data_IF_526764628190
#
_entry.id   IF_526764628190
#
_cell.length_a   1.000
_cell.length_b   1.000
_cell.length_c   1.000
_cell.angle_alpha   90.00
_cell.angle_beta   90.00
_cell.angle_gamma   90.00
#
_symmetry.space_group_name_H-M   'P 1'
#
loop_
_entity.id
_entity.type
_entity.pdbx_description
1 polymer ?
#
# COMPACT_ATOMS: atom_id res chain seq x y z
N UNK A 1 15.39 -8.55 65.69
CA UNK A 1 15.82 -9.11 64.42
C UNK A 1 14.42 -8.53 63.67
N UNK A 2 14.63 -7.27 62.81
CA UNK A 2 13.47 -7.22 61.93
C UNK A 2 13.55 -7.17 60.75
N UNK A 3 12.99 -7.89 59.95
CA UNK A 3 13.20 -8.45 58.37
C UNK A 3 12.69 -7.83 57.38
N UNK A 4 13.38 -7.07 57.05
CA UNK A 4 12.82 -6.30 54.94
C UNK A 4 12.67 -6.65 54.29
N UNK A 5 11.65 -7.19 54.00
CA UNK A 5 10.45 -7.26 53.21
C UNK A 5 10.15 -6.16 51.95
N UNK A 6 11.38 -6.13 51.16
CA UNK A 6 11.02 -5.92 49.70
C UNK A 6 10.00 -5.94 49.08
N UNK A 7 9.30 -4.74 48.75
CA UNK A 7 8.41 -5.26 47.50
C UNK A 7 8.36 -4.67 46.45
N UNK A 8 8.27 -6.18 45.51
CA UNK A 8 8.73 -6.04 44.14
C UNK A 8 7.75 -5.04 43.97
N UNK A 9 8.07 -3.92 43.06
CA UNK A 9 7.44 -2.96 42.37
C UNK A 9 7.10 -3.61 40.74
N UNK A 10 6.19 -3.88 40.22
CA UNK A 10 5.74 -4.36 39.05
C UNK A 10 6.35 -3.12 38.06
N UNK A 11 7.12 -3.86 37.37
CA UNK A 11 7.88 -3.27 36.22
C UNK A 11 6.67 -2.93 35.13
N UNK A 12 6.02 -1.56 35.08
CA UNK A 12 4.85 -1.29 34.00
C UNK A 12 5.46 -1.32 32.84
N UNK A 13 5.19 -2.12 32.06
CA UNK A 13 5.88 -2.26 30.86
C UNK A 13 5.61 -1.21 29.85
N UNK A 14 6.71 -0.77 29.68
CA UNK A 14 6.67 0.01 28.97
C UNK A 14 6.10 -0.60 27.40
N UNK A 15 5.09 0.08 26.91
CA UNK A 15 4.91 -0.25 25.55
C UNK A 15 6.30 0.33 24.11
N UNK A 16 6.70 -0.42 23.73
CA UNK A 16 7.84 -0.82 23.13
C UNK A 16 7.32 -0.25 21.44
N UNK A 17 7.77 1.10 21.91
CA UNK A 17 7.06 1.64 20.03
C UNK A 17 7.96 1.03 19.11
N UNK A 18 7.08 0.16 18.62
CA UNK A 18 7.92 -0.50 17.74
C UNK A 18 8.38 0.32 16.47
N UNK A 19 9.46 0.56 16.40
CA UNK A 19 10.19 1.43 15.22
C UNK A 19 10.22 1.00 14.09
N UNK A 20 8.97 1.73 13.38
CA UNK A 20 9.37 1.64 11.62
C UNK A 20 9.20 2.74 11.26
N UNK A 21 10.95 2.66 10.36
CA UNK A 21 10.96 3.95 9.21
C UNK A 21 9.93 4.22 8.74
N UNK A 22 9.27 2.96 7.77
CA UNK A 22 7.87 3.38 7.35
C UNK A 22 6.81 3.83 7.87
N UNK A 23 6.19 3.53 8.66
CA UNK A 23 5.31 4.47 9.92
C UNK A 23 5.81 5.02 10.01
N UNK A 24 6.62 5.56 10.38
CA UNK A 24 6.78 7.04 10.83
C UNK A 24 7.24 8.15 9.85
N UNK A 25 7.56 7.38 8.51
CA UNK A 25 7.61 8.43 7.20
C UNK A 25 6.18 8.60 6.85
N UNK A 26 5.13 7.83 7.20
CA UNK A 26 4.37 7.96 6.62
C UNK A 26 2.97 8.69 7.36
N UNK A 27 3.29 8.60 8.74
CA UNK A 27 2.73 9.64 9.98
C UNK A 27 3.25 11.11 9.52
N UNK A 28 4.23 11.48 9.44
CA UNK A 28 5.43 12.53 8.99
C UNK A 28 4.26 13.24 7.42
N UNK A 29 4.22 12.62 6.85
CA UNK A 29 3.36 12.87 5.46
C UNK A 29 2.05 12.73 5.27
N UNK A 30 1.46 12.82 6.70
CA UNK A 30 -0.03 12.66 6.97
C UNK A 30 -1.24 11.66 5.84
N UNK A 31 -0.15 10.25 5.93
CA UNK A 31 -0.90 9.58 5.07
C UNK A 31 -1.46 8.61 6.05
N UNK A 32 -1.20 7.57 7.36
CA UNK A 32 -1.88 7.13 8.42
C UNK A 32 -2.06 8.47 9.38
N UNK A 33 -3.26 8.37 10.15
CA UNK A 33 -3.57 8.97 10.99
C UNK A 33 -2.55 9.12 12.27
N UNK A 34 -2.07 10.10 13.03
CA UNK A 34 -1.60 10.13 14.75
C UNK A 34 -2.17 9.62 15.30
N UNK A 35 -1.90 8.46 16.02
CA UNK A 35 -2.45 7.30 17.22
C UNK A 35 -2.71 8.75 18.42
N UNK A 36 -1.80 9.59 18.34
CA UNK A 36 -1.79 10.52 19.87
C UNK A 36 -2.30 11.54 19.09
N UNK A 37 -2.40 12.13 18.06
CA UNK A 37 -3.41 13.30 17.60
C UNK A 37 -5.15 12.86 17.35
N UNK A 38 -5.09 12.13 17.84
CA UNK A 38 -6.04 12.40 17.78
C UNK A 38 -7.16 13.60 18.69
N UNK A 39 -5.98 14.95 18.86
CA UNK A 39 -6.62 16.13 19.34
C UNK A 39 -7.57 17.05 18.28
N UNK A 40 -8.76 16.41 18.31
CA UNK A 40 -9.84 17.73 18.28
C UNK A 40 -9.79 18.55 16.87
N UNK A 41 -8.93 18.57 16.09
CA UNK A 41 -8.68 19.89 15.03
C UNK A 41 -8.26 19.47 13.57
N UNK A 42 -7.96 18.17 13.42
CA UNK A 42 -7.70 17.48 11.89
C UNK A 42 -9.07 17.40 11.18
N UNK A 43 -9.32 18.57 10.47
CA UNK A 43 -10.70 18.30 9.66
C UNK A 43 -10.67 17.67 8.65
N UNK A 44 -9.15 16.78 8.32
CA UNK A 44 -9.02 16.20 6.70
C UNK A 44 -8.92 14.32 7.66
N UNK A 45 -9.92 13.80 6.66
CA UNK A 45 -9.67 12.06 7.28
C UNK A 45 -8.07 11.71 6.40
N UNK A 46 -7.87 10.72 7.02
CA UNK A 46 -6.24 9.90 6.77
C UNK A 46 -6.58 9.30 5.63
N UNK A 47 -5.22 8.84 4.38
CA UNK A 47 -5.71 8.61 3.39
C UNK A 47 -5.85 6.89 3.43
N UNK A 48 -5.27 6.15 4.65
CA UNK A 48 -5.10 4.94 4.75
C UNK A 48 -5.54 4.61 6.47
N UNK A 49 -6.45 3.81 6.96
CA UNK A 49 -6.39 3.62 8.13
C UNK A 49 -4.63 3.25 8.85
N UNK A 50 -4.69 3.62 10.04
CA UNK A 50 -3.35 3.23 10.72
C UNK A 50 -3.05 1.68 10.79
N UNK A 51 -1.87 1.31 10.26
CA UNK A 51 -1.56 -0.14 9.88
C UNK A 51 -0.10 -0.39 10.38
N UNK A 52 0.58 -1.74 10.87
CA UNK A 52 1.83 -2.21 10.98
C UNK A 52 2.30 -2.62 9.77
N UNK A 53 3.51 -1.92 8.86
CA UNK A 53 3.65 -2.32 7.94
C UNK A 53 4.55 -3.60 8.31
N UNK A 54 3.94 -4.69 7.26
CA UNK A 54 4.79 -6.41 7.85
C UNK A 54 5.46 -6.26 5.93
N UNK A 55 5.23 -5.39 4.77
CA UNK A 55 6.21 -5.49 3.80
C UNK A 55 6.80 -4.27 3.74
N UNK A 56 8.37 -4.12 3.18
CA UNK A 56 8.58 -2.91 2.28
C UNK A 56 8.46 -3.31 0.85
N UNK A 57 7.83 -2.31 0.47
CA UNK A 57 6.99 -2.00 -1.30
C UNK A 57 7.91 -1.46 -1.63
N UNK A 58 9.52 -2.30 -2.68
CA UNK A 58 10.02 -1.77 -3.16
C UNK A 58 9.52 -1.08 -5.01
N UNK A 59 9.80 -0.05 -5.29
CA UNK A 59 8.88 0.40 -6.83
C UNK A 59 10.34 0.74 -7.78
N UNK A 60 10.58 0.86 -8.66
CA UNK A 60 11.78 1.41 -9.53
C UNK A 60 11.03 1.79 -11.09
N UNK A 61 11.18 2.42 -11.51
CA UNK A 61 10.80 2.93 -12.91
C UNK A 61 12.25 2.77 -13.84
N UNK A 62 12.39 1.55 -14.62
CA UNK A 62 13.39 0.84 -15.24
C UNK A 62 14.14 1.78 -16.39
N UNK A 63 13.08 2.58 -16.87
CA UNK A 63 13.18 3.38 -18.18
C UNK A 63 14.05 4.66 -17.92
N UNK A 64 13.92 4.83 -16.43
CA UNK A 64 15.25 6.57 -16.41
C UNK A 64 15.46 5.78 -15.02
N UNK A 65 16.10 4.47 -14.65
CA UNK A 65 16.54 4.33 -13.47
C UNK A 65 16.62 4.69 -12.21
N UNK A 66 15.05 5.08 -12.42
CA UNK A 66 14.90 5.86 -11.08
C UNK A 66 13.80 5.01 -9.91
N UNK A 67 14.70 5.10 -8.83
CA UNK A 67 13.99 4.19 -7.58
C UNK A 67 13.49 4.88 -6.68
N UNK A 68 12.11 4.76 -6.24
CA UNK A 68 11.19 5.46 -5.23
C UNK A 68 12.06 5.25 -4.20
N UNK A 69 12.17 6.02 -3.18
CA UNK A 69 13.11 5.99 -1.62
C UNK A 69 12.11 6.97 -1.08
N UNK A 70 11.01 6.40 0.61
CA UNK A 70 10.15 6.90 0.91
C UNK A 70 10.43 8.52 1.10
N UNK A 71 9.76 9.08 0.75
CA UNK A 71 9.18 10.60 0.80
C UNK A 71 10.39 11.18 -0.09
N UNK A 72 10.85 10.68 -1.09
CA UNK A 72 11.82 11.25 -2.15
C UNK A 72 11.06 12.33 -2.89
N UNK A 73 11.63 13.21 -3.37
CA UNK A 73 10.82 14.29 -4.52
C UNK A 73 11.94 13.59 -5.83
N UNK A 74 10.60 13.38 -7.00
CA UNK A 74 11.02 12.92 -8.66
C UNK A 74 10.43 14.25 -8.95
N UNK A 75 11.16 14.09 -10.49
CA UNK A 75 10.19 14.55 -11.63
C UNK A 75 9.30 14.08 -12.17
N UNK A 76 8.28 14.67 -12.79
CA UNK A 76 7.21 13.67 -13.33
C UNK A 76 8.16 12.95 -14.84
N UNK A 77 8.99 13.52 -15.27
CA UNK A 77 9.29 12.85 -16.23
C UNK A 77 10.30 11.57 -15.77
N UNK A 78 10.99 11.38 -14.77
CA UNK A 78 11.75 10.46 -14.69
C UNK A 78 10.22 9.23 -14.04
N UNK A 79 9.33 9.03 -13.94
CA UNK A 79 8.30 8.66 -12.96
C UNK A 79 7.56 8.44 -14.59
N UNK A 80 7.61 9.04 -15.55
CA UNK A 80 6.41 8.81 -16.76
C UNK A 80 6.41 7.56 -16.98
N UNK A 81 7.13 6.54 -17.11
CA UNK A 81 6.84 5.22 -17.50
C UNK A 81 6.23 3.82 -16.10
N UNK A 82 5.34 3.12 -16.73
CA UNK A 82 4.69 2.48 -15.46
C UNK A 82 6.09 1.91 -14.85
N UNK A 83 5.87 1.84 -13.42
CA UNK A 83 7.17 0.94 -13.21
C UNK A 83 7.46 -0.35 -12.86
N UNK A 84 8.18 -0.76 -12.44
CA UNK A 84 8.17 -2.15 -11.54
C UNK A 84 7.80 -2.08 -10.25
N UNK A 85 7.39 -3.76 -9.46
CA UNK A 85 7.04 -3.46 -7.80
C UNK A 85 8.06 -5.25 -7.60
N UNK A 86 8.63 -4.78 -6.41
CA UNK A 86 8.89 -5.87 -5.50
C UNK A 86 8.43 -5.39 -4.49
N UNK A 87 8.28 -7.12 -3.24
CA UNK A 87 7.78 -6.57 -1.87
C UNK A 87 8.02 -8.27 -1.63
N UNK A 88 8.35 -8.69 -0.08
CA UNK A 88 8.87 -9.32 0.52
C UNK A 88 8.56 -9.55 1.96
N UNK A 89 7.94 -10.60 2.45
CA UNK A 89 7.56 -10.33 4.06
C UNK A 89 8.90 -9.80 5.29
N UNK A 90 8.60 -9.27 5.89
CA UNK A 90 10.32 -8.60 6.86
C UNK A 90 10.41 -9.69 7.61
N UNK A 91 11.79 -10.40 7.41
CA UNK A 91 12.03 -11.62 8.17
C UNK A 91 11.71 -11.36 9.32
N UNK A 92 10.98 -12.48 10.07
CA UNK A 92 10.27 -13.20 11.08
C UNK A 92 11.42 -13.01 12.34
N UNK A 93 11.80 -12.27 13.45
CA UNK A 93 12.66 -12.19 14.39
C UNK A 93 12.98 -13.36 15.02
N UNK A 94 13.75 -14.77 14.83
CA UNK A 94 13.66 -15.76 15.45
C UNK A 94 13.07 -15.64 17.14
N UNK A 95 12.16 -16.33 17.61
CA UNK A 95 11.72 -16.21 19.14
C UNK A 95 12.77 -16.58 19.63
N UNK A 96 13.22 -15.66 20.77
CA UNK A 96 14.38 -15.79 21.94
C UNK A 96 14.72 -17.06 22.97
N UNK A 97 13.21 -17.50 22.36
CA UNK A 97 12.94 -19.11 23.57
C UNK A 97 13.71 -20.10 22.54
N UNK A 98 14.88 -20.84 22.54
CA UNK A 98 14.93 -22.52 22.01
C UNK A 98 13.91 -23.48 22.66
N UNK A 99 12.95 -23.49 23.48
CA UNK A 99 12.45 -24.24 24.17
C UNK A 99 11.93 -25.51 22.99
N UNK A 100 12.27 -26.88 23.33
CA UNK A 100 12.38 -27.89 22.05
C UNK A 100 10.39 -28.33 21.95
N UNK A 101 10.07 -27.31 21.57
CA UNK A 101 8.62 -27.49 21.27
C UNK A 101 8.31 -29.01 20.61
N UNK A 102 7.46 -29.87 20.90
CA UNK A 102 6.88 -31.22 19.70
C UNK A 102 6.72 -30.58 18.35
N UNK A 103 7.05 -31.14 17.55
CA UNK A 103 6.43 -30.82 16.05
C UNK A 103 5.21 -29.98 16.20
N UNK A 104 5.52 -29.17 15.34
CA UNK A 104 3.99 -28.07 15.23
C UNK A 104 2.75 -29.36 14.91
N UNK A 105 1.73 -29.58 15.33
CA UNK A 105 0.92 -30.08 14.60
C UNK A 105 0.71 -29.71 12.89
N UNK A 106 -0.28 -29.88 12.31
CA UNK A 106 -0.83 -29.61 11.07
C UNK A 106 -1.05 -28.51 11.36
N UNK A 107 -0.12 -27.36 10.57
CA UNK A 107 -1.22 -25.76 10.89
C UNK A 107 -1.90 -25.73 9.94
N UNK A 108 -3.64 -25.62 10.47
CA UNK A 108 -4.46 -25.19 9.90
C UNK A 108 -3.92 -24.51 8.46
N UNK A 109 -4.66 -25.23 7.22
CA UNK A 109 -4.71 -24.54 6.15
C UNK A 109 -4.37 -23.23 5.95
N UNK A 110 -2.81 -22.35 5.90
CA UNK A 110 -2.93 -21.14 6.13
C UNK A 110 -4.06 -20.49 4.85
N UNK A 111 -4.87 -19.70 5.19
CA UNK A 111 -6.08 -19.15 3.89
C UNK A 111 -4.88 -18.33 2.77
N UNK A 112 -5.25 -19.12 1.50
CA UNK A 112 -3.92 -18.31 0.32
C UNK A 112 -4.38 -16.77 -0.09
N UNK A 113 -3.53 -15.90 0.56
CA UNK A 113 -3.31 -14.36 0.43
C UNK A 113 -3.01 -14.34 -0.97
N UNK A 114 -4.05 -12.80 -1.36
CA UNK A 114 -3.61 -12.52 -2.28
C UNK A 114 -3.37 -11.09 -2.35
N UNK A 115 -2.96 -10.31 -3.16
CA UNK A 115 -2.43 -8.72 -2.98
C UNK A 115 -2.73 -8.30 -4.01
N UNK A 116 -3.14 -6.49 -4.04
CA UNK A 116 -2.89 -5.71 -4.63
C UNK A 116 -2.17 -4.53 -4.63
N UNK A 117 -1.70 -4.01 -5.81
CA UNK A 117 -0.66 -2.82 -5.91
C UNK A 117 -1.69 -1.98 -6.22
N UNK A 118 -1.94 -0.64 -4.96
CA UNK A 118 -2.38 0.61 -5.97
C UNK A 118 -1.41 1.82 -5.92
N UNK A 119 -1.11 2.73 -6.78
CA UNK A 119 -0.83 4.15 -6.62
C UNK A 119 -2.21 5.46 -6.78
N UNK A 120 -2.06 6.14 -6.10
CA UNK A 120 -2.95 7.13 -5.40
C UNK A 120 -2.38 8.40 -5.31
N UNK A 121 -3.12 9.19 -5.67
CA UNK A 121 -2.91 10.90 -5.60
C UNK A 121 -4.28 11.22 -4.72
N UNK A 122 -4.07 11.94 -3.28
CA UNK A 122 -4.49 12.32 -2.34
C UNK A 122 -4.52 13.41 -2.53
N UNK A 123 -4.18 14.38 -3.69
CA UNK A 123 -3.76 15.78 -3.60
C UNK A 123 -4.61 16.41 -4.44
N UNK A 124 -5.02 15.78 -5.29
CA UNK A 124 -5.23 16.27 -6.95
C UNK A 124 -6.82 17.14 -6.05
N UNK A 125 -6.85 18.81 -6.74
CA UNK A 125 -6.03 19.59 -7.88
C UNK A 125 -4.77 19.67 -6.93
N UNK A 126 -5.15 20.14 -5.86
CA UNK A 126 -3.74 20.69 -4.98
C UNK A 126 -3.75 20.01 -3.45
N UNK A 127 -2.61 19.99 -2.70
CA UNK A 127 -2.90 19.31 -1.37
C UNK A 127 -3.52 20.58 -0.04
N UNK A 128 -3.90 21.72 -0.48
CA UNK A 128 -4.53 22.84 -0.29
C UNK A 128 -6.18 22.88 -0.48
N UNK A 129 -5.92 22.42 -2.13
CA UNK A 129 -7.89 22.16 -2.06
C UNK A 129 -8.17 21.49 -2.90
N UNK A 130 -8.16 20.30 -2.42
CA UNK A 130 -8.01 18.53 -3.08
C UNK A 130 -9.46 18.38 -3.72
N UNK A 131 -9.76 19.03 -4.78
CA UNK A 131 -11.15 18.86 -4.95
C UNK A 131 -11.48 17.62 -5.70
N UNK A 132 -10.34 16.79 -6.17
CA UNK A 132 -10.33 15.46 -6.96
C UNK A 132 -10.11 14.43 -6.24
N UNK A 133 -9.27 14.47 -4.91
CA UNK A 133 -8.57 13.45 -3.93
C UNK A 133 -10.25 12.62 -3.92
N UNK A 134 -9.72 11.35 -4.05
CA UNK A 134 -8.78 10.76 -4.18
C UNK A 134 -8.25 10.66 -5.92
N UNK A 135 -7.26 10.37 -6.59
CA UNK A 135 -7.26 10.21 -7.73
C UNK A 135 -6.67 8.25 -7.96
N UNK A 136 -7.43 7.62 -8.81
CA UNK A 136 -6.79 6.37 -8.72
C UNK A 136 -5.40 6.41 -9.84
N UNK A 137 -4.31 6.22 -10.25
CA UNK A 137 -3.47 5.90 -11.30
C UNK A 137 -3.02 4.60 -11.20
N UNK A 138 -2.79 3.68 -10.94
CA UNK A 138 -2.50 2.51 -11.16
C UNK A 138 -3.41 1.64 -9.71
N UNK A 139 -3.88 0.41 -10.20
CA UNK A 139 -4.43 -0.57 -10.11
C UNK A 139 -3.68 -2.33 -10.54
N UNK A 140 -3.31 -2.72 -9.65
CA UNK A 140 -2.66 -4.30 -9.95
C UNK A 140 -3.48 -5.13 -8.89
N UNK A 141 -4.47 -6.03 -9.29
CA UNK A 141 -4.62 -7.09 -8.32
C UNK A 141 -3.99 -8.62 -8.78
N UNK A 142 -5.04 -9.75 -8.07
CA UNK A 142 -4.88 -11.16 -8.15
C UNK A 142 -2.73 -11.59 -8.23
N UNK A 143 -2.24 -10.73 -7.32
CA UNK A 143 -1.43 -11.29 -7.16
C UNK A 143 -0.89 -12.48 -6.07
N UNK A 144 -0.42 -13.51 -6.26
CA UNK A 144 -0.69 -14.83 -5.34
C UNK A 144 0.80 -15.07 -4.86
N UNK A 145 1.79 -14.07 -5.00
CA UNK A 145 2.68 -14.20 -4.44
C UNK A 145 3.69 -12.85 -4.11
N UNK A 146 4.50 -13.08 -2.91
CA UNK A 146 5.49 -11.78 -2.75
C UNK A 146 6.86 -11.90 -3.90
N UNK A 147 7.23 -11.31 -4.30
CA UNK A 147 7.97 -11.45 -5.38
C UNK A 147 8.20 -10.07 -6.59
N UNK A 148 9.14 -10.16 -7.26
CA UNK A 148 9.35 -9.33 -8.17
C UNK A 148 8.39 -9.43 -9.22
N UNK A 149 7.75 -8.40 -10.19
CA UNK A 149 7.25 -8.50 -10.86
C UNK A 149 6.91 -7.41 -12.29
N UNK A 150 7.03 -7.61 -13.31
CA UNK A 150 7.42 -7.24 -14.32
C UNK A 150 6.04 -6.99 -15.57
N UNK A 151 5.38 -6.27 -15.68
CA UNK A 151 4.18 -6.45 -16.85
C UNK A 151 4.67 -5.73 -18.14
N UNK A 152 5.19 -7.04 -19.20
CA UNK A 152 4.95 -6.86 -20.10
C UNK A 152 3.72 -7.19 -21.21
N UNK A 153 3.47 -5.83 -21.81
CA UNK A 153 1.87 -5.54 -21.83
C UNK A 153 1.42 -6.71 -22.71
N UNK A 154 0.12 -7.26 -22.02
CA UNK A 154 -0.84 -8.09 -22.97
C UNK A 154 -1.99 -7.41 -22.72
N UNK A 155 -2.25 -6.32 -23.15
CA UNK A 155 -3.98 -5.73 -23.31
C UNK A 155 -4.69 -7.24 -23.67
N UNK A 156 -5.78 -7.99 -22.16
CA UNK A 156 -6.53 -9.05 -23.12
C UNK A 156 -6.93 -8.60 -23.94
N UNK A 157 -6.95 -9.12 -25.31
CA UNK A 157 -7.97 -8.78 -26.45
C UNK A 157 -8.36 -10.21 -26.60
N UNK A 158 -10.16 -10.01 -26.55
CA UNK A 158 -10.63 -10.67 -26.17
C UNK A 158 -10.45 -11.62 -27.59
N UNK A 159 -10.14 -12.67 -27.59
CA UNK A 159 -10.17 -13.68 -29.20
C UNK A 159 -10.86 -15.08 -28.39
N UNK A 160 -12.37 -15.49 -28.77
CA UNK A 160 -12.77 -16.39 -28.66
C UNK A 160 -12.26 -17.39 -29.62
N UNK A 161 -11.51 -18.18 -29.13
CA UNK A 161 -11.77 -20.04 -29.47
C UNK A 161 -10.98 -20.84 -29.00
N UNK A 162 -11.65 -22.29 -28.39
CA UNK A 162 -11.29 -23.55 -27.81
C UNK A 162 -11.54 -23.73 -26.89
N UNK A 163 -12.48 -24.51 -26.52
CA UNK A 163 -12.86 -25.93 -26.13
C UNK A 163 -11.95 -26.75 -25.42
N UNK A 164 -12.17 -27.11 -24.01
CA UNK A 164 -12.07 -28.19 -23.30
C UNK A 164 -11.65 -28.12 -21.93
N UNK A 165 -12.56 -27.92 -20.46
CA UNK A 165 -12.18 -28.41 -19.40
C UNK A 165 -10.63 -28.33 -18.91
N UNK A 166 -10.30 -27.15 -18.25
CA UNK A 166 -10.14 -27.15 -16.83
C UNK A 166 -9.67 -25.73 -16.66
N UNK A 167 -10.80 -25.22 -15.50
CA UNK A 167 -10.48 -23.76 -14.64
C UNK A 167 -8.92 -23.80 -14.58
N UNK A 168 -8.16 -23.56 -15.42
CA UNK A 168 -6.47 -22.87 -14.90
C UNK A 168 -7.39 -21.27 -15.01
N UNK A 169 -7.82 -20.54 -14.03
CA UNK A 169 -7.80 -19.24 -13.79
C UNK A 169 -6.63 -19.12 -13.85
N UNK A 170 -5.96 -17.98 -14.52
CA UNK A 170 -4.68 -17.82 -14.80
C UNK A 170 -4.51 -16.91 -13.70
N UNK A 171 -3.44 -17.10 -12.49
CA UNK A 171 -3.12 -16.50 -11.12
C UNK A 171 -1.93 -15.37 -11.52
N UNK A 172 -2.55 -15.22 -12.63
CA UNK A 172 -1.45 -14.23 -12.92
C UNK A 172 -1.77 -12.70 -12.72
N UNK A 173 -0.46 -11.57 -12.49
CA UNK A 173 -1.51 -10.55 -11.97
C UNK A 173 -2.09 -9.49 -13.36
N UNK A 174 -3.49 -8.88 -12.54
CA UNK A 174 -3.98 -8.16 -13.13
C UNK A 174 -4.17 -6.90 -13.27
N UNK A 175 -3.99 -6.11 -14.40
CA UNK A 175 -4.22 -4.81 -14.00
C UNK A 175 -5.37 -3.93 -14.85
N UNK A 176 -5.92 -3.83 -13.40
CA UNK A 176 -7.25 -3.21 -12.91
C UNK A 176 -7.70 -1.90 -13.93
N UNK A 177 -6.71 -0.90 -13.48
CA UNK A 177 -6.73 0.06 -14.15
C UNK A 177 -4.72 0.59 -14.60
N UNK A 178 -4.68 0.47 -16.00
CA UNK A 178 -3.25 1.35 -16.05
C UNK A 178 -2.84 2.45 -15.88
N UNK A 179 -1.42 2.19 -15.72
CA UNK A 179 -0.78 3.54 -15.07
C UNK A 179 -0.93 4.49 -15.72
N UNK A 180 -1.39 5.90 -14.90
CA UNK A 180 -1.43 6.91 -15.40
C UNK A 180 -0.29 7.79 -14.57
N UNK A 181 0.68 8.41 -15.63
CA UNK A 181 1.68 9.26 -15.01
C UNK A 181 1.61 10.64 -14.13
N UNK A 182 2.21 10.42 -13.49
CA UNK A 182 2.46 12.09 -12.45
C UNK A 182 1.76 13.03 -13.21
N UNK A 183 0.93 14.03 -13.41
CA UNK A 183 0.80 15.10 -14.13
C UNK A 183 0.16 16.52 -13.54
N UNK A 184 0.73 16.92 -12.02
CA UNK A 184 0.61 17.82 -11.02
C UNK A 184 0.43 19.16 -12.36
N UNK A 185 -0.44 19.78 -11.85
CA UNK A 185 -0.60 21.07 -12.91
C UNK A 185 0.22 22.20 -12.37
N UNK A 186 0.53 23.70 -13.08
CA UNK A 186 1.64 24.37 -12.70
C UNK A 186 0.45 25.25 -11.20
N UNK A 187 1.59 25.68 -10.15
CA UNK A 187 1.01 26.49 -9.30
C UNK A 187 0.22 25.31 -8.08
N UNK A 188 0.14 24.07 -8.16
CA UNK A 188 -0.63 23.15 -7.70
C UNK A 188 0.41 22.78 -6.15
N UNK A 189 1.62 22.95 -6.52
CA UNK A 189 2.92 22.78 -5.52
C UNK A 189 2.94 21.07 -5.55
N UNK A 190 3.72 20.43 -4.44
CA UNK A 190 3.96 19.18 -5.10
C UNK A 190 2.58 18.19 -4.06
N UNK A 191 2.41 16.94 -5.28
CA UNK A 191 1.30 15.97 -4.44
C UNK A 191 2.26 14.85 -4.25
N UNK A 192 1.41 14.34 -3.52
CA UNK A 192 1.87 12.85 -2.91
C UNK A 192 1.34 12.06 -3.89
N UNK A 193 2.32 11.19 -4.53
CA UNK A 193 1.82 9.70 -5.04
C UNK A 193 2.49 8.59 -4.01
N UNK A 194 1.01 8.35 -3.75
CA UNK A 194 1.19 6.99 -2.44
C UNK A 194 0.75 5.51 -3.34
N UNK A 195 2.20 4.48 -3.15
CA UNK A 195 1.79 3.48 -3.28
C UNK A 195 1.38 2.51 -2.33
N UNK A 196 0.18 1.67 -2.62
CA UNK A 196 -0.22 0.51 -1.60
C UNK A 196 0.12 -0.69 -1.44
N UNK A 197 0.30 -1.23 -0.94
CA UNK A 197 0.43 -3.09 -0.97
C UNK A 197 -0.82 -2.83 0.00
N UNK A 198 -1.75 -3.89 -0.52
CA UNK A 198 -2.85 -4.30 0.23
C UNK A 198 -3.18 -6.03 0.00
N UNK A 199 -3.57 -6.31 0.94
CA UNK A 199 -3.38 -8.14 1.04
C UNK A 199 -4.66 -8.40 1.74
N UNK A 200 -5.65 -9.40 1.28
CA UNK A 200 -6.60 -10.35 1.81
C UNK A 200 -6.79 -11.57 1.62
N UNK A 201 -7.83 -12.24 1.99
CA UNK A 201 -7.88 -13.79 1.86
C UNK A 201 -8.87 -14.18 0.29
N UNK A 202 -8.39 -15.05 0.06
CA UNK A 202 -9.34 -15.67 -1.13
C UNK A 202 -9.64 -15.41 -1.83
N UNK A 203 -10.93 -15.66 -0.81
CA UNK A 203 -12.95 -14.89 -0.50
C UNK A 203 -13.25 -14.54 -1.36
N UNK A 204 -12.03 -12.96 -0.77
CA UNK A 204 -12.29 -11.67 -0.91
C UNK A 204 -11.76 -11.18 -2.09
N UNK A 205 -10.29 -11.53 -2.33
CA UNK A 205 -9.12 -10.72 -2.77
C UNK A 205 -8.84 -11.05 -4.00
N UNK A 206 -9.58 -12.24 -4.50
CA UNK A 206 -8.95 -12.84 -5.97
C UNK A 206 -10.02 -12.48 -7.32
N UNK A 207 -11.32 -11.33 -6.57
CA UNK A 207 -11.72 -11.32 -7.79
C UNK A 207 -12.57 -9.47 -7.42
N UNK A 208 -11.49 -9.05 -7.19
CA UNK A 208 -11.77 -7.58 -6.78
C UNK A 208 -12.41 -6.98 -8.69
N UNK A 209 -13.10 -5.55 -8.49
CA UNK A 209 -12.80 -4.96 -9.49
C UNK A 209 -12.26 -3.77 -9.94
N UNK A 210 -12.19 -3.17 -10.68
CA UNK A 210 -11.42 -2.06 -10.98
C UNK A 210 -12.45 -1.07 -10.01
N UNK A 211 -11.70 0.08 -10.04
CA UNK A 211 -12.23 1.29 -9.70
C UNK A 211 -13.12 2.19 -10.36
N UNK A 212 -14.33 2.54 -10.23
CA UNK A 212 -15.09 2.68 -11.46
C UNK A 212 -14.98 3.92 -12.21
N UNK A 213 -14.14 4.97 -11.52
CA UNK A 213 -13.47 5.96 -12.19
C UNK A 213 -12.26 6.29 -11.98
N UNK A 214 -11.41 7.02 -12.27
CA UNK A 214 -9.69 7.57 -11.71
C UNK A 214 -10.37 8.64 -10.76
N UNK A 215 -10.63 9.55 -10.83
CA UNK A 215 -11.35 10.61 -9.54
C UNK A 215 -12.39 10.49 -8.96
N UNK A 216 -11.89 10.50 -7.83
CA UNK A 216 -12.60 10.23 -6.25
C UNK A 216 -13.04 8.36 -6.38
N UNK A 217 -11.63 7.87 -7.11
CA UNK A 217 -12.25 6.72 -7.60
C UNK A 217 -13.67 5.59 -8.00
N UNK A 218 -14.39 6.97 -8.29
CA UNK A 218 -15.58 6.47 -8.57
C UNK A 218 -16.69 6.60 -7.40
N UNK A 219 -16.32 7.21 -5.87
CA UNK A 219 -16.95 7.26 -4.91
C UNK A 219 -18.14 8.58 -4.89
N UNK A 220 -18.02 9.27 -5.75
CA UNK A 220 -18.31 10.58 -6.52
C UNK A 220 -18.00 11.49 -4.87
N UNK A 221 -17.17 11.43 -3.91
CA UNK A 221 -16.69 12.55 -3.18
C UNK A 221 -15.54 12.30 -2.68
N UNK A 222 -15.01 13.91 -2.25
CA UNK A 222 -13.53 14.41 -2.00
C UNK A 222 -12.88 13.33 -1.04
N UNK A 223 -12.22 12.84 -0.94
CA UNK A 223 -11.27 12.06 0.31
C UNK A 223 -11.59 10.79 0.32
N UNK A 224 -12.68 9.95 -1.04
CA UNK A 224 -12.64 8.73 -1.33
C UNK A 224 -12.03 8.17 -2.28
N UNK A 225 -11.55 6.87 -2.02
CA UNK A 225 -10.71 6.58 -2.42
C UNK A 225 -9.95 4.98 -1.86
N UNK A 226 -8.16 4.82 -1.91
CA UNK A 226 -8.02 3.58 -1.72
C UNK A 226 -8.24 2.91 -0.63
N UNK A 227 -8.71 3.74 0.62
CA UNK A 227 -9.36 3.12 1.99
C UNK A 227 -11.03 2.83 1.67
N UNK A 228 -11.82 3.05 0.36
CA UNK A 228 -12.79 2.57 0.23
C UNK A 228 -12.90 1.45 -0.16
N UNK A 229 -12.16 1.43 -1.40
CA UNK A 229 -12.20 0.30 -2.30
C UNK A 229 -11.12 -1.20 -1.27
N UNK A 230 -10.33 -0.61 -0.93
CA UNK A 230 -10.04 -1.59 -0.19
C UNK A 230 -10.87 -2.07 1.15
N UNK A 231 -11.90 -1.59 2.09
CA UNK A 231 -13.05 -2.13 2.66
C UNK A 231 -13.68 -2.49 1.85
N UNK A 232 -14.43 -2.24 0.67
CA UNK A 232 -15.14 -2.97 -0.26
C UNK A 232 -14.85 -4.27 -0.31
N UNK A 233 -13.75 -5.35 -0.66
CA UNK A 233 -13.31 -6.09 -0.97
C UNK A 233 -12.77 -7.04 0.60
N UNK A 234 -12.60 -6.15 1.53
CA UNK A 234 -11.63 -7.13 2.92
C UNK A 234 -10.71 -6.73 2.55
N UNK A 235 -10.05 -5.58 2.41
CA UNK A 235 -8.53 -5.87 2.07
C UNK A 235 -7.98 -5.05 3.21
N UNK A 236 -6.95 -5.30 3.12
CA UNK A 236 -5.92 -4.49 4.62
C UNK A 236 -4.55 -3.90 4.06
N UNK A 237 -4.11 -2.74 4.49
CA UNK A 237 -2.65 -2.25 4.03
C UNK A 237 -1.95 -3.07 4.36
N UNK A 238 -0.52 -3.68 4.10
CA UNK A 238 0.57 -3.82 4.57
C UNK A 238 1.77 -3.41 4.78
N UNK A 239 1.69 -2.80 3.80
CA UNK A 239 3.15 -2.30 2.77
C UNK A 239 2.63 -1.14 2.30
N UNK A 240 3.34 0.23 2.34
CA UNK A 240 3.44 1.32 1.29
C UNK A 240 4.78 2.21 1.26
N UNK A 241 4.85 2.95 0.08
CA UNK A 241 5.87 3.34 -0.01
C UNK A 241 5.35 4.90 -1.25
N UNK A 242 5.72 5.77 -1.33
CA UNK A 242 5.26 6.88 -1.49
C UNK A 242 6.84 7.94 -1.72
N UNK A 243 6.68 9.22 -2.77
CA UNK A 243 7.16 10.20 -3.22
C UNK A 243 6.40 11.75 -3.49
N UNK A 244 7.15 12.43 -3.95
CA UNK A 244 6.47 14.03 -4.02
C UNK A 244 6.58 13.93 -5.57
N UNK A 245 5.80 14.53 -6.43
CA UNK A 245 5.84 15.62 -7.68
C UNK A 245 5.45 16.66 -8.04
N UNK A 246 6.12 17.71 -8.81
CA UNK A 246 5.41 19.08 -8.92
C UNK A 246 5.54 19.29 -10.45
N UNK A 247 5.23 20.12 -10.74
CA UNK A 247 5.01 20.16 -12.51
C UNK A 247 6.21 21.03 -12.60
N UNK A 248 6.71 20.82 -13.56
CA UNK A 248 8.01 21.44 -14.23
C UNK A 248 7.22 22.92 -13.84
N UNK A 249 8.49 23.97 -13.72
CA UNK A 249 8.19 25.32 -14.15
C UNK A 249 8.54 25.42 -15.34
N UNK A 250 7.81 26.19 -16.22
CA UNK A 250 8.90 26.33 -17.65
C UNK A 250 9.72 27.31 -17.79
N UNK A 251 10.81 26.94 -18.40
CA UNK A 251 11.90 28.58 -18.44
C UNK A 251 11.28 29.50 -19.21
#
# INVERSE_FOLDING_TARGET
MTSHRWSQQVIQERETKLYSPIRDALLAASIIPDGQFRVMNSKTPPILDDFTPTFPLLISYPSTHTTVSLGSYLSPDAVRSQPVFEFHPFPSTPDPDPSPSPAPAPQPDHPTKFYSIVLTDPDAKSRKHPIWSEVCHWVVSNISSPGYSSFQGHIGRNSDSFTGTTLSYTLTAQILKSYLPPSPLICTGYHRYVFVLLEGDAATACNVNAPRERKHWGYGGVRLGVRNWAKEYGLEAVGATFFYAKAAEGE
#
